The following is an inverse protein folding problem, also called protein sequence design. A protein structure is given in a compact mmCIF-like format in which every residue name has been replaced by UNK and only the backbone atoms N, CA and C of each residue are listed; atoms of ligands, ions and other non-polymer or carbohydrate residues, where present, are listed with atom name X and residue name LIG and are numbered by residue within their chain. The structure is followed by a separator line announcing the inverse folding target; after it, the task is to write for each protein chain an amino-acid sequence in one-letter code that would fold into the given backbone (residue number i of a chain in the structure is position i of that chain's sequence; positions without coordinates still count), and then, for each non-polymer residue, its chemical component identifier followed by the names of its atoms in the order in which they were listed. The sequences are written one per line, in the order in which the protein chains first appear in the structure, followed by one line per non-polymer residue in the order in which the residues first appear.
data_IF_902011746765
#
_entry.id   IF_902011746765
#
_cell.length_a   1.000
_cell.length_b   1.000
_cell.length_c   1.000
_cell.angle_alpha   90.00
_cell.angle_beta   90.00
_cell.angle_gamma   90.00
#
_symmetry.space_group_name_H-M   'P 1'
#
loop_
_entity.id
_entity.type
_entity.pdbx_description
1 polymer ?
#
# COMPACT_ATOMS: atom_id res chain seq x y z
N UNK A 1 -1.74 25.24 31.05
CA UNK A 1 -1.05 25.73 29.31
C UNK A 1 -0.58 24.47 29.46
N UNK A 2 -0.61 23.40 28.80
CA UNK A 2 -0.07 22.19 27.85
C UNK A 2 0.75 22.46 27.16
N UNK A 3 2.00 21.94 26.82
CA UNK A 3 2.91 23.04 25.87
C UNK A 3 2.68 21.15 24.65
N UNK A 4 2.14 21.96 23.45
CA UNK A 4 2.37 20.66 22.25
C UNK A 4 3.55 20.46 21.62
N UNK A 5 3.86 18.53 22.65
CA UNK A 5 4.73 18.24 21.89
C UNK A 5 5.30 18.45 20.07
N UNK A 6 6.34 19.14 19.98
CA UNK A 6 6.30 18.87 18.83
C UNK A 6 6.40 18.15 17.91
N UNK A 7 5.30 17.52 17.31
CA UNK A 7 5.40 16.46 16.50
C UNK A 7 6.70 16.23 15.53
N UNK A 8 7.49 15.30 16.23
CA UNK A 8 8.93 15.05 15.72
C UNK A 8 8.63 14.79 14.14
N UNK A 9 9.35 15.71 13.22
CA UNK A 9 9.35 15.81 12.06
C UNK A 9 10.24 14.25 11.39
N UNK A 10 8.97 13.20 10.99
CA UNK A 10 9.47 11.99 10.53
C UNK A 10 11.37 12.34 9.48
N UNK A 11 12.12 10.90 9.35
CA UNK A 11 13.33 11.15 8.80
C UNK A 11 13.17 11.48 7.45
N UNK A 12 14.08 12.32 6.81
CA UNK A 12 13.20 11.95 5.47
C UNK A 12 13.79 10.93 5.06
N UNK A 13 13.49 10.14 4.17
CA UNK A 13 13.66 8.59 3.89
C UNK A 13 12.58 7.86 2.80
N UNK A 14 12.93 6.90 2.39
CA UNK A 14 12.40 5.48 1.90
C UNK A 14 11.59 4.64 2.80
N UNK A 15 10.63 4.06 3.04
CA UNK A 15 10.08 3.09 3.88
C UNK A 15 9.87 2.24 2.97
N UNK A 16 9.51 0.55 2.98
CA UNK A 16 9.43 -0.14 2.37
C UNK A 16 8.42 -1.13 3.17
N UNK A 17 7.38 -1.63 2.48
CA UNK A 17 6.74 -2.57 2.84
C UNK A 17 6.77 -4.42 2.33
N UNK A 18 7.17 -5.13 2.79
CA UNK A 18 7.25 -6.10 2.55
C UNK A 18 5.79 -7.01 2.26
N UNK A 19 5.23 -7.18 1.56
CA UNK A 19 3.86 -8.26 1.68
C UNK A 19 3.84 -9.31 0.94
N UNK A 20 3.36 -10.13 1.43
CA UNK A 20 3.15 -11.71 1.00
C UNK A 20 1.85 -11.79 1.02
N UNK A 21 1.06 -12.70 -0.72
CA UNK A 21 -0.06 -12.92 -1.03
C UNK A 21 -0.48 -14.44 -0.57
N UNK A 22 -2.00 -14.73 -0.67
CA UNK A 22 -1.75 -16.36 -0.71
C UNK A 22 -1.31 -17.28 -1.92
N UNK A 23 -1.64 -16.69 -3.26
CA UNK A 23 -1.12 -16.61 -4.43
C UNK A 23 0.61 -17.45 -4.08
N UNK A 24 1.54 -16.18 -3.31
CA UNK A 24 2.44 -16.63 -2.59
C UNK A 24 2.74 -17.53 -2.08
N UNK A 25 2.63 -19.00 -2.75
CA UNK A 25 2.64 -20.29 -1.89
C UNK A 25 4.26 -20.46 -1.69
N UNK A 26 5.11 -19.62 -2.29
CA UNK A 26 6.55 -20.08 -1.99
C UNK A 26 7.28 -18.29 -1.61
N UNK A 27 8.52 -18.11 -1.25
CA UNK A 27 8.98 -17.22 -1.12
C UNK A 27 9.06 -15.38 -1.92
N UNK A 28 7.92 -15.87 -2.16
CA UNK A 28 7.97 -14.76 -3.38
C UNK A 28 6.88 -13.51 -2.37
N UNK A 29 7.72 -11.96 -2.67
CA UNK A 29 7.51 -11.42 -1.60
C UNK A 29 7.30 -9.77 -2.28
N UNK A 30 6.12 -9.17 -2.21
CA UNK A 30 6.24 -7.45 -2.74
C UNK A 30 6.77 -6.71 -2.34
N UNK A 31 7.34 -6.13 -2.73
CA UNK A 31 8.20 -5.35 -2.17
C UNK A 31 7.60 -3.57 -2.44
N UNK A 32 7.32 -2.93 -1.62
CA UNK A 32 6.27 -1.37 -1.71
C UNK A 32 6.58 -0.69 -1.01
N UNK A 33 7.14 0.42 -1.79
CA UNK A 33 8.15 1.37 -2.06
C UNK A 33 7.42 2.82 -1.53
N UNK A 34 7.60 3.97 -0.62
CA UNK A 34 7.01 5.03 -0.63
C UNK A 34 7.72 5.91 0.19
N UNK A 35 7.64 7.41 0.18
CA UNK A 35 8.60 8.45 1.13
C UNK A 35 8.04 8.29 2.75
N UNK A 36 8.48 8.33 3.71
CA UNK A 36 8.65 8.07 4.94
C UNK A 36 7.78 9.15 5.02
N UNK A 37 7.65 10.25 4.73
CA UNK A 37 6.34 10.95 5.25
C UNK A 37 5.21 11.06 5.10
N UNK A 38 4.63 9.77 4.37
CA UNK A 38 3.29 9.32 3.88
C UNK A 38 3.34 8.16 4.81
N UNK A 39 4.16 7.40 5.82
CA UNK A 39 4.22 6.08 6.08
C UNK A 39 2.81 5.96 6.86
N UNK A 40 2.85 6.96 8.02
CA UNK A 40 1.97 6.38 8.94
C UNK A 40 0.21 6.64 7.79
N UNK A 41 -0.08 7.08 7.14
CA UNK A 41 -1.37 6.72 6.33
C UNK A 41 -1.39 5.92 5.40
N UNK A 42 -0.19 5.64 4.38
CA UNK A 42 -0.52 4.74 3.47
C UNK A 42 -0.39 3.15 4.30
N UNK A 43 0.06 2.79 5.32
CA UNK A 43 0.44 1.76 6.38
C UNK A 43 -1.15 1.39 7.42
N UNK A 44 -1.73 2.52 7.04
CA UNK A 44 -3.10 2.41 8.09
C UNK A 44 -3.66 2.40 7.16
N UNK A 45 -3.79 2.60 5.71
CA UNK A 45 -4.57 2.63 4.91
C UNK A 45 -4.67 0.98 4.28
N UNK A 46 -3.29 0.83 4.10
CA UNK A 46 -3.21 -0.78 3.59
C UNK A 46 -3.89 -1.29 4.67
N UNK A 47 -3.55 -1.36 6.46
CA UNK A 47 -4.20 -2.13 7.47
C UNK A 47 -5.36 -2.44 7.15
N UNK A 48 -6.34 -1.51 6.64
CA UNK A 48 -8.08 -1.42 6.86
C UNK A 48 -8.29 -2.12 5.34
N UNK A 49 -7.39 -1.79 4.09
CA UNK A 49 -7.66 -2.51 3.06
C UNK A 49 -7.12 -4.61 3.33
N UNK A 50 -6.60 -4.73 4.15
CA UNK A 50 -6.04 -5.96 4.65
C UNK A 50 -7.13 -6.69 5.46
N UNK A 51 -7.32 -6.14 6.13
CA UNK A 51 -8.78 -6.45 6.54
C UNK A 51 -9.82 -7.02 6.57
N UNK A 52 -10.04 -5.86 5.26
CA UNK A 52 -11.48 -5.65 4.54
C UNK A 52 -12.03 -7.21 4.17
N UNK A 53 -13.24 -7.27 3.73
CA UNK A 53 -13.71 -8.43 2.91
C UNK A 53 -13.58 -8.58 1.62
N UNK A 54 -12.62 -7.22 1.29
CA UNK A 54 -12.63 -7.43 -0.46
C UNK A 54 -11.20 -7.51 -0.57
N UNK A 55 -10.08 -8.17 0.45
CA UNK A 55 -8.66 -8.57 0.52
C UNK A 55 -8.96 -10.11 0.64
N UNK A 56 -9.06 -10.37 -0.98
CA UNK A 56 -9.60 -12.14 -1.21
C UNK A 56 -9.06 -12.11 -2.82
N UNK A 57 -8.64 -13.68 -2.97
CA UNK A 57 -7.84 -13.58 -4.69
C UNK A 57 -9.55 -13.27 -5.44
N UNK A 58 -10.59 -13.65 -4.98
CA UNK A 58 -11.86 -13.39 -6.22
C UNK A 58 -11.97 -12.12 -6.14
N UNK A 59 -11.33 -11.21 -5.71
CA UNK A 59 -11.63 -9.93 -6.09
C UNK A 59 -10.26 -8.99 -6.29
N UNK A 60 -8.98 -9.33 -5.99
CA UNK A 60 -7.64 -8.61 -5.98
C UNK A 60 -7.11 -9.47 -7.05
N UNK A 61 -7.25 -10.78 -7.47
CA UNK A 61 -6.57 -11.39 -7.97
C UNK A 61 -4.84 -11.69 -7.29
N UNK A 62 -4.14 -11.89 -8.03
CA UNK A 62 -2.86 -12.33 -7.36
C UNK A 62 -2.58 -11.40 -6.15
N UNK A 63 -2.67 -10.63 -6.06
CA UNK A 63 -2.23 -9.35 -4.65
C UNK A 63 -3.76 -9.58 -3.44
N UNK A 64 -5.02 -10.65 -3.75
CA UNK A 64 -5.82 -10.97 -2.91
C UNK A 64 -5.44 -11.90 -2.03
N UNK A 65 -5.86 -11.73 -0.98
CA UNK A 65 -5.14 -12.26 0.84
C UNK A 65 -3.97 -12.07 1.13
N UNK A 66 -3.73 -10.83 0.49
CA UNK A 66 -2.45 -10.26 1.29
C UNK A 66 -2.35 -9.57 2.70
N UNK A 67 -0.82 -9.64 2.94
CA UNK A 67 -0.80 -9.42 4.40
C UNK A 67 0.51 -8.37 4.14
N UNK A 68 0.57 -7.64 5.36
CA UNK A 68 1.92 -6.79 5.87
C UNK A 68 2.63 -7.51 6.77
N UNK A 69 3.93 -7.98 6.41
CA UNK A 69 4.51 -8.98 6.87
C UNK A 69 6.02 -8.12 7.99
N UNK A 70 6.42 -7.15 7.10
CA UNK A 70 7.40 -6.01 7.63
C UNK A 70 7.22 -4.40 6.69
N UNK A 71 7.64 -4.11 7.70
CA UNK A 71 7.12 -2.54 7.31
C UNK A 71 9.35 -2.00 7.59
N UNK A 72 9.80 -1.58 6.74
CA UNK A 72 11.09 -0.75 6.54
C UNK A 72 11.30 0.03 6.80
N UNK A 73 11.79 1.33 8.00
CA UNK A 73 11.32 2.57 8.14
C UNK A 73 12.87 3.72 7.60
N UNK A 74 12.40 4.99 7.16
CA UNK A 74 13.40 5.52 6.97
C UNK A 74 15.22 5.36 6.00
N UNK A 75 14.58 4.06 5.20
CA UNK A 75 16.13 3.85 4.39
C UNK A 75 16.08 5.12 3.79
N UNK A 76 18.12 5.32 3.75
CA UNK A 76 18.41 5.74 3.16
C UNK A 76 18.62 5.89 1.44
N UNK A 77 18.45 5.03 1.26
CA UNK A 77 19.02 3.58 0.22
C UNK A 77 18.45 2.07 -0.16
N UNK A 78 17.87 2.29 -1.48
CA UNK A 78 17.25 0.46 -1.89
C UNK A 78 18.31 0.29 -2.58
N UNK A 79 19.15 -0.54 -2.52
CA UNK A 79 20.25 -0.94 -3.57
C UNK A 79 19.86 -2.47 -4.44
N UNK A 80 19.30 -2.69 -5.53
CA UNK A 80 19.28 -3.76 -6.45
C UNK A 80 20.99 -4.36 -6.94
N UNK A 81 20.88 -5.26 -6.75
CA UNK A 81 22.37 -5.68 -7.01
C UNK A 81 22.41 -7.07 -8.50
N UNK A 82 21.37 -7.67 -8.44
CA UNK A 82 20.87 -8.33 -9.63
C UNK A 82 19.75 -7.57 -10.64
N UNK A 83 19.88 -6.80 -11.49
CA UNK A 83 18.90 -5.82 -12.26
C UNK A 83 17.78 -6.49 -13.36
N UNK A 84 18.40 -7.76 -13.51
CA UNK A 84 17.61 -8.88 -14.28
C UNK A 84 16.51 -9.56 -13.05
N UNK A 85 16.65 -9.83 -12.04
CA UNK A 85 15.58 -10.01 -11.46
C UNK A 85 14.58 -8.85 -11.11
N UNK A 86 13.55 -8.76 -11.92
CA UNK A 86 12.27 -7.67 -12.05
C UNK A 86 11.66 -8.34 -10.33
N UNK A 87 11.98 -9.12 -9.15
CA UNK A 87 11.17 -9.65 -8.26
C UNK A 87 12.03 -9.07 -7.19
N UNK A 88 13.42 -8.62 -7.45
CA UNK A 88 13.83 -7.71 -6.47
C UNK A 88 13.62 -6.39 -6.65
N UNK A 89 13.25 -5.94 -7.40
CA UNK A 89 12.93 -4.36 -7.69
C UNK A 89 11.74 -4.07 -6.42
N UNK A 90 11.82 -3.04 -5.83
CA UNK A 90 9.98 -2.60 -4.99
C UNK A 90 9.46 -2.04 -6.17
N UNK A 91 7.87 -2.08 -6.17
CA UNK A 91 7.28 -1.22 -6.87
C UNK A 91 7.00 -0.07 -6.35
N UNK A 92 6.84 1.30 -6.80
CA UNK A 92 6.69 2.71 -5.98
C UNK A 92 4.63 2.56 -5.74
N UNK A 93 4.59 3.19 -4.79
CA UNK A 93 3.00 2.56 -4.25
C UNK A 93 2.34 3.44 -5.29
N UNK A 94 2.35 4.15 -5.77
CA UNK A 94 1.48 5.20 -7.16
C UNK A 94 1.26 3.80 -8.02
N UNK A 95 2.38 2.66 -8.49
CA UNK A 95 1.83 1.50 -9.14
C UNK A 95 0.85 0.51 -8.50
N UNK A 96 1.65 0.50 -7.14
CA UNK A 96 0.54 -0.47 -6.16
C UNK A 96 -0.85 -0.03 -6.06
N UNK A 97 -0.81 1.19 -5.92
CA UNK A 97 -2.15 1.79 -5.79
C UNK A 97 -2.84 2.02 -7.32
N UNK A 98 -2.60 2.02 -8.25
CA UNK A 98 -3.28 1.81 -9.47
C UNK A 98 -3.58 0.27 -10.04
N UNK A 99 -2.84 -0.59 -9.30
CA UNK A 99 -3.15 -2.26 -9.60
C UNK A 99 -4.57 -2.36 -8.84
N UNK A 100 -4.25 -2.03 -7.56
CA UNK A 100 -5.42 -2.57 -6.45
C UNK A 100 -6.64 -1.47 -6.85
N UNK A 101 -6.65 -0.43 -7.25
CA UNK A 101 -7.74 0.71 -7.67
C UNK A 101 -8.46 -0.01 -9.03
N UNK A 102 -7.50 -0.58 -9.83
CA UNK A 102 -8.20 -0.77 -11.74
C UNK A 102 -9.47 -2.27 -11.30
N UNK A 103 -8.40 -3.48 -10.14
CA UNK A 103 -9.10 -4.25 -9.57
C UNK A 103 -10.45 -4.25 -8.97
N UNK A 104 -10.38 -2.82 -8.50
CA UNK A 104 -12.04 -2.08 -7.46
C UNK A 104 -12.65 -1.95 -8.11
N UNK A 105 -12.06 -1.11 -9.39
CA UNK A 105 -13.70 -0.03 -9.93
C UNK A 105 -13.90 -1.15 -11.14
N UNK A 106 -13.07 -2.03 -11.64
CA UNK A 106 -13.46 -3.00 -12.32
C UNK A 106 -15.08 -3.88 -11.63
N UNK A 107 -14.65 -4.03 -10.39
CA UNK A 107 -15.72 -4.85 -9.16
C UNK A 107 -16.99 -4.00 -9.00
N UNK A 108 -16.13 -2.30 -8.84
CA UNK A 108 -17.77 -2.06 -8.56
C UNK A 108 -18.38 -1.90 -9.76
N UNK A 109 -17.99 -1.84 -11.19
CA UNK A 109 -18.50 -1.64 -12.49
C UNK A 109 -19.50 -2.67 -12.91
N UNK A 110 -19.17 -4.07 -12.05
CA UNK A 110 -19.63 -5.22 -11.98
C UNK A 110 -21.13 -5.06 -11.13
N UNK A 111 -20.87 -4.65 -9.98
CA UNK A 111 -21.96 -4.01 -9.00
C UNK A 111 -21.70 -5.46 -7.88
N UNK A 112 -20.36 -5.94 -7.67
CA UNK A 112 -19.79 -7.13 -6.95
C UNK A 112 -19.40 -6.20 -5.53
N UNK A 113 -19.41 -5.11 -5.37
CA UNK A 113 -19.24 -4.73 -4.16
C UNK A 113 -20.18 -4.14 -3.61
N UNK A 114 -20.47 -4.56 -2.44
CA UNK A 114 -21.48 -3.92 -1.44
C UNK A 114 -21.70 -2.56 -1.16
N UNK A 115 -22.55 -1.49 -0.75
CA UNK A 115 -22.25 -0.41 -0.67
C UNK A 115 -21.37 -0.28 0.68
N UNK A 116 -20.10 -0.04 0.81
CA UNK A 116 -19.32 0.19 1.61
C UNK A 116 -18.66 1.35 1.87
N UNK A 117 -18.74 2.14 2.75
CA UNK A 117 -18.33 3.44 3.19
C UNK A 117 -16.66 3.64 3.06
N UNK A 118 -16.09 2.33 3.62
CA UNK A 118 -14.67 2.41 4.40
C UNK A 118 -14.02 1.93 3.25
N UNK A 119 -15.18 1.27 1.82
CA UNK A 119 -14.64 0.65 0.60
C UNK A 119 -13.85 2.16 0.09
N UNK A 120 -15.27 2.93 -0.24
CA UNK A 120 -15.23 3.78 -1.02
C UNK A 120 -14.29 4.95 -0.95
N UNK A 121 -14.09 5.25 0.87
CA UNK A 121 -12.64 6.08 1.31
C UNK A 121 -10.88 5.12 1.11
N UNK A 122 -11.17 3.65 0.33
CA UNK A 122 -9.98 3.64 0.53
C UNK A 122 -9.40 3.44 -1.00
N UNK A 123 -10.67 3.55 -2.18
CA UNK A 123 -11.08 3.69 -3.18
C UNK A 123 -10.24 5.17 -3.57
N UNK A 124 -11.13 6.14 -2.72
CA UNK A 124 -10.52 7.43 -2.26
C UNK A 124 -8.90 7.78 -2.40
N UNK A 125 -8.29 7.09 -1.25
CA UNK A 125 -7.02 7.14 -0.78
C UNK A 125 -6.09 6.87 -2.33
N UNK A 126 -6.70 5.09 -2.84
CA UNK A 126 -5.61 4.65 -3.73
C UNK A 126 -5.49 5.64 -4.54
N UNK A 127 -6.80 6.06 -4.92
CA UNK A 127 -6.87 7.38 -6.57
C UNK A 127 -5.95 8.44 -5.80
N UNK A 128 -5.93 9.36 -4.83
CA UNK A 128 -4.98 9.97 -4.46
C UNK A 128 -3.38 9.65 -4.40
N UNK A 129 -3.04 8.51 -4.06
CA UNK A 129 -1.82 7.44 -4.06
C UNK A 129 -1.66 7.90 -5.68
N UNK A 130 -2.52 7.47 -6.25
CA UNK A 130 -2.04 7.20 -7.86
C UNK A 130 -2.09 8.59 -8.34
N UNK A 131 -2.68 9.49 -8.09
CA UNK A 131 -2.20 10.44 -9.16
C UNK A 131 -1.42 11.41 -8.29
N UNK A 132 -0.54 10.99 -7.26
CA UNK A 132 0.29 11.67 -6.61
C UNK A 132 -0.11 13.02 -5.55
N UNK A 133 -1.32 13.17 -5.82
CA UNK A 133 -1.85 14.27 -4.87
C UNK A 133 -2.16 13.91 -3.23
N UNK A 134 -2.09 12.79 -2.80
CA UNK A 134 -1.72 12.34 -1.68
C UNK A 134 -1.20 13.11 -0.57
N UNK A 135 -2.23 14.00 0.54
CA UNK A 135 -1.90 14.67 1.42
C UNK A 135 -1.71 13.81 2.95
N UNK A 136 -0.35 14.08 3.26
CA UNK A 136 -0.52 13.46 4.67
C UNK A 136 -1.26 13.89 5.52
N UNK A 137 -1.46 13.27 6.41
CA UNK A 137 -3.01 13.38 7.64
C UNK A 137 -2.08 13.98 8.70
N UNK A 138 -1.77 15.25 8.84
CA UNK A 138 -1.19 15.73 9.52
C UNK A 138 -1.48 15.40 10.92
#
# INVERSE_FOLDING_TARGET
MFGFGKKAKKPEGIDVLIIKTDEGANRHFYQVAFPTVYANDIVSMLQKLERSKVNKQEFLGELGGFRMVTHLEALTEITILDDADMEGQPIQIQDFANILLRRLEALEEKGLLDDNEDLAFIMGELTMLRDGSFVPQT
#
